data_IF_767268181961
#
_entry.id   IF_767268181961
#
_cell.length_a   1.000
_cell.length_b   1.000
_cell.length_c   1.000
_cell.angle_alpha   90.00
_cell.angle_beta   90.00
_cell.angle_gamma   90.00
#
_symmetry.space_group_name_H-M   'P 1'
#
loop_
_entity.id
_entity.type
_entity.pdbx_description
1 polymer ?
#
# COMPACT_ATOMS: atom_id res chain seq x y z
N UNK A 1 -14.13 -5.74 -32.57
CA UNK A 1 -13.59 -5.00 -32.46
C UNK A 1 -12.99 -4.08 -30.99
N UNK A 2 -13.75 -5.17 -29.84
CA UNK A 2 -13.37 -4.53 -28.41
C UNK A 2 -12.67 -5.47 -27.46
N UNK A 3 -12.02 -6.16 -27.67
CA UNK A 3 -11.63 -7.46 -27.14
C UNK A 3 -9.88 -6.99 -26.20
N UNK A 4 -9.28 -5.75 -27.38
CA UNK A 4 -7.64 -5.10 -26.85
C UNK A 4 -7.45 -4.40 -26.04
N UNK A 5 -8.75 -3.77 -25.61
CA UNK A 5 -8.77 -3.09 -24.04
C UNK A 5 -9.27 -3.09 -22.97
N UNK A 6 -9.64 -4.96 -23.01
CA UNK A 6 -10.37 -4.98 -21.91
C UNK A 6 -9.69 -6.17 -21.28
N UNK A 7 -9.67 -5.99 -19.76
CA UNK A 7 -8.97 -6.83 -18.87
C UNK A 7 -9.72 -7.59 -17.71
N UNK A 8 -9.09 -8.25 -17.56
CA UNK A 8 -10.51 -9.45 -16.16
C UNK A 8 -9.08 -9.22 -15.10
N UNK A 9 -9.73 -9.13 -13.88
CA UNK A 9 -9.09 -9.54 -12.32
C UNK A 9 -10.01 -11.01 -11.71
N UNK A 10 -8.95 -12.00 -11.76
CA UNK A 10 -9.32 -12.85 -11.47
C UNK A 10 -9.67 -12.90 -10.24
N UNK A 11 -10.67 -13.61 -9.69
CA UNK A 11 -11.42 -14.41 -8.43
C UNK A 11 -9.74 -14.49 -7.36
N UNK A 12 -8.86 -15.01 -7.43
CA UNK A 12 -7.48 -15.43 -6.50
C UNK A 12 -6.95 -13.97 -6.13
N UNK A 13 -6.87 -13.22 -7.51
CA UNK A 13 -5.74 -12.09 -7.33
C UNK A 13 -6.60 -11.14 -6.55
N UNK A 14 -5.73 -10.03 -5.84
CA UNK A 14 -5.75 -8.92 -5.55
C UNK A 14 -5.94 -8.20 -6.65
N UNK A 15 -7.13 -7.07 -5.96
CA UNK A 15 -7.76 -6.31 -6.96
C UNK A 15 -6.73 -4.77 -6.34
N UNK A 16 -6.10 -3.99 -7.12
CA UNK A 16 -5.37 -3.02 -6.89
C UNK A 16 -6.68 -1.65 -7.36
N UNK A 17 -6.92 -0.86 -6.46
CA UNK A 17 -7.39 0.06 -6.48
C UNK A 17 -7.34 0.96 -7.66
N UNK A 18 -7.86 1.42 -8.34
CA UNK A 18 -8.31 2.36 -9.41
C UNK A 18 -9.33 3.16 -9.87
N UNK A 19 -9.03 4.01 -10.12
CA UNK A 19 -10.01 5.33 -10.04
C UNK A 19 -10.08 5.20 -11.56
N UNK A 20 -11.22 6.21 -12.39
CA UNK A 20 -11.95 6.31 -13.31
C UNK A 20 -10.50 7.45 -13.86
N UNK A 21 -9.77 7.60 -14.91
CA UNK A 21 -8.97 8.61 -15.65
C UNK A 21 -7.65 8.27 -15.12
N UNK A 22 -7.44 7.25 -14.04
CA UNK A 22 -6.03 6.54 -14.23
C UNK A 22 -5.25 6.65 -15.08
N UNK A 23 -3.73 6.73 -15.44
CA UNK A 23 -3.17 6.44 -16.72
C UNK A 23 -2.45 5.39 -16.33
N UNK A 24 -1.46 4.82 -17.35
CA UNK A 24 -1.08 3.23 -17.54
C UNK A 24 -0.01 3.44 -18.47
N UNK A 25 1.17 2.65 -18.62
CA UNK A 25 1.42 1.96 -18.93
C UNK A 25 1.71 0.60 -19.51
N UNK A 26 1.97 0.94 -20.86
CA UNK A 26 1.70 -0.42 -21.24
C UNK A 26 2.59 -1.40 -22.36
N UNK A 27 3.57 -2.26 -21.60
CA UNK A 27 4.79 -2.63 -22.01
C UNK A 27 4.49 -4.28 -22.66
N UNK A 28 5.68 -4.25 -23.61
CA UNK A 28 5.64 -5.87 -24.42
C UNK A 28 6.85 -6.49 -23.93
N UNK A 29 6.63 -7.77 -23.19
CA UNK A 29 7.79 -8.54 -22.65
C UNK A 29 8.30 -9.38 -24.03
N UNK A 30 9.98 -9.69 -23.63
CA UNK A 30 10.28 -10.33 -24.50
C UNK A 30 11.49 -9.50 -25.34
N UNK A 31 11.53 -9.98 -26.26
CA UNK A 31 12.82 -9.42 -27.09
C UNK A 31 12.92 -7.95 -27.43
N UNK A 32 12.26 -7.66 -27.85
CA UNK A 32 11.64 -6.18 -27.92
C UNK A 32 10.97 -5.54 -26.68
N UNK A 33 11.15 -5.57 -25.56
CA UNK A 33 10.33 -5.02 -24.54
C UNK A 33 10.77 -3.38 -24.86
N UNK A 34 9.80 -2.98 -23.66
CA UNK A 34 9.24 -1.83 -23.75
C UNK A 34 8.19 -1.22 -23.80
N UNK A 35 8.20 0.17 -24.09
CA UNK A 35 6.21 0.90 -23.31
C UNK A 35 5.83 0.79 -25.29
N UNK A 36 4.83 -0.30 -25.28
CA UNK A 36 4.12 0.13 -26.14
C UNK A 36 2.79 0.87 -26.65
N UNK A 37 2.74 1.47 -25.49
CA UNK A 37 1.25 2.65 -24.92
C UNK A 37 1.02 3.49 -24.24
N UNK A 38 0.16 4.28 -24.00
CA UNK A 38 0.05 5.49 -22.71
C UNK A 38 -1.10 4.80 -22.75
N UNK A 39 -2.22 4.12 -22.02
CA UNK A 39 -3.47 4.02 -21.80
C UNK A 39 -4.23 4.48 -20.49
N UNK A 40 -5.41 5.00 -20.56
CA UNK A 40 -6.12 5.17 -19.17
C UNK A 40 -7.36 4.12 -18.50
N UNK A 41 -7.71 4.23 -17.76
CA UNK A 41 -8.76 3.68 -17.26
C UNK A 41 -9.83 4.49 -17.50
N UNK A 42 -11.23 3.84 -18.66
CA UNK A 42 -12.59 4.52 -18.54
C UNK A 42 -13.37 3.63 -17.38
N UNK A 43 -13.60 2.49 -16.89
CA UNK A 43 -14.55 1.88 -16.61
C UNK A 43 -13.76 0.39 -15.91
N UNK A 44 -14.34 0.27 -14.41
CA UNK A 44 -14.57 -1.13 -14.15
C UNK A 44 -15.66 -2.01 -12.84
N UNK A 45 -15.96 -2.82 -13.77
CA UNK A 45 -17.34 -3.52 -13.15
C UNK A 45 -17.31 -5.14 -12.67
N UNK A 46 -17.75 -5.04 -12.05
CA UNK A 46 -17.97 -5.98 -11.18
C UNK A 46 -18.80 -7.59 -11.92
N UNK A 47 -18.08 -8.58 -12.27
CA UNK A 47 -18.50 -9.65 -13.21
C UNK A 47 -19.96 -10.41 -12.44
N UNK A 48 -21.05 -10.39 -13.37
CA UNK A 48 -21.84 -10.81 -12.39
C UNK A 48 -22.37 -12.10 -12.66
N UNK A 49 -21.56 -12.66 -14.39
CA UNK A 49 -21.59 -13.90 -14.77
C UNK A 49 -20.42 -14.14 -15.58
N UNK A 50 -20.01 -14.97 -15.51
CA UNK A 50 -18.78 -15.55 -16.22
C UNK A 50 -19.33 -15.40 -17.88
N UNK A 51 -20.82 -15.70 -18.35
CA UNK A 51 -20.85 -15.18 -19.61
C UNK A 51 -20.43 -14.14 -20.42
N UNK A 52 -20.42 -13.07 -19.39
CA UNK A 52 -20.34 -11.64 -19.69
C UNK A 52 -18.68 -11.57 -19.74
N UNK A 53 -17.96 -12.33 -19.49
CA UNK A 53 -16.35 -11.87 -19.91
C UNK A 53 -16.30 -13.01 -21.29
N UNK A 54 -14.89 -12.23 -21.61
CA UNK A 54 -14.69 -13.09 -23.13
C UNK A 54 -13.55 -13.80 -23.27
N UNK A 55 -13.49 -14.53 -21.94
CA UNK A 55 -12.14 -15.34 -21.70
C UNK A 55 -12.82 -16.70 -20.65
N UNK A 56 -11.70 -17.74 -20.94
CA UNK A 56 -12.83 -18.76 -20.56
C UNK A 56 -11.52 -19.65 -19.76
N UNK A 57 -10.47 -18.76 -20.00
CA UNK A 57 -9.33 -19.39 -18.95
C UNK A 57 -9.26 -19.37 -17.61
N UNK A 58 -10.16 -18.78 -16.66
CA UNK A 58 -10.26 -18.72 -15.47
C UNK A 58 -11.70 -17.74 -15.18
N UNK A 59 -11.86 -17.96 -14.16
CA UNK A 59 -13.01 -17.24 -13.28
C UNK A 59 -12.66 -15.70 -12.99
N UNK A 60 -13.43 -14.85 -13.01
CA UNK A 60 -13.02 -13.23 -13.34
C UNK A 60 -14.25 -12.38 -12.28
N UNK A 61 -13.67 -11.90 -11.68
CA UNK A 61 -14.35 -11.29 -10.53
C UNK A 61 -14.69 -9.62 -11.10
N UNK A 62 -13.67 -9.03 -11.88
CA UNK A 62 -14.00 -7.75 -12.26
C UNK A 62 -13.44 -7.77 -13.83
N UNK A 63 -13.91 -6.70 -14.01
CA UNK A 63 -13.50 -6.67 -15.53
C UNK A 63 -13.22 -4.80 -15.65
N UNK A 64 -11.92 -4.28 -16.78
CA UNK A 64 -11.71 -2.97 -17.07
C UNK A 64 -11.54 -2.82 -18.55
N UNK A 65 -12.39 -1.79 -18.18
CA UNK A 65 -11.79 -1.17 -19.65
C UNK A 65 -10.96 0.22 -19.54
N UNK A 66 -10.32 0.11 -21.08
CA UNK A 66 -8.69 0.86 -20.91
C UNK A 66 -9.49 1.93 -22.51
N UNK A 67 -8.88 2.54 -22.39
CA UNK A 67 -8.55 3.46 -23.70
C UNK A 67 -7.62 4.43 -24.06
N UNK A 68 -6.79 3.62 -25.35
CA UNK A 68 -5.61 4.52 -25.37
C UNK A 68 -5.57 5.43 -25.48
N UNK A 69 -4.53 6.47 -25.21
CA UNK A 69 -4.07 7.87 -25.66
C UNK A 69 -3.30 7.63 -26.33
N UNK A 70 -2.40 6.65 -26.77
CA UNK A 70 -1.57 6.57 -28.13
C UNK A 70 -1.07 4.85 -27.76
N UNK A 71 -1.32 4.70 -28.82
CA UNK A 71 -0.45 3.39 -29.11
C UNK A 71 1.17 3.45 -30.44
N UNK A 72 2.32 3.12 -29.52
CA UNK A 72 3.29 2.99 -30.36
C UNK A 72 3.74 2.58 -31.88
N UNK A 73 3.89 2.98 -32.43
CA UNK A 73 4.36 1.80 -33.82
C UNK A 73 5.59 0.80 -33.16
N UNK A 74 6.88 1.23 -32.48
CA UNK A 74 7.64 0.16 -32.22
C UNK A 74 7.66 0.91 -30.33
N UNK A 75 8.44 -0.21 -29.61
CA UNK A 75 8.34 -0.37 -28.39
C UNK A 75 9.31 0.77 -28.31
N UNK A 76 9.04 1.44 -27.20
CA UNK A 76 10.16 2.95 -26.88
C UNK A 76 11.08 1.98 -25.64
N UNK A 77 12.31 1.51 -26.13
CA UNK A 77 12.85 0.45 -25.44
C UNK A 77 13.33 1.20 -23.93
N UNK A 78 12.77 0.53 -22.95
CA UNK A 78 13.56 0.63 -21.29
C UNK A 78 14.96 0.26 -20.97
N UNK A 79 15.25 -0.39 -22.10
CA UNK A 79 16.46 -1.09 -21.91
C UNK A 79 17.32 -0.84 -21.07
N UNK A 80 17.54 -1.41 -19.82
CA UNK A 80 18.86 -1.31 -18.65
C UNK A 80 19.96 -2.31 -19.19
N UNK A 81 20.50 -1.14 -19.36
CA UNK A 81 22.33 -1.59 -19.57
C UNK A 81 22.61 -1.13 -18.21
N UNK A 82 23.41 -2.26 -17.25
CA UNK A 82 23.81 -1.60 -16.03
C UNK A 82 22.67 -1.37 -15.01
N UNK A 83 23.05 -1.29 -13.64
CA UNK A 83 22.36 -1.23 -12.34
C UNK A 83 21.16 0.03 -12.51
N UNK A 84 20.56 -0.23 -12.36
CA UNK A 84 19.37 0.52 -12.85
C UNK A 84 19.10 2.05 -13.03
N UNK A 85 20.37 3.08 -14.19
CA UNK A 85 19.97 4.28 -14.10
C UNK A 85 18.87 4.89 -14.46
N UNK A 86 17.59 4.36 -14.75
CA UNK A 86 16.26 5.18 -15.11
C UNK A 86 15.51 4.53 -14.36
N UNK A 87 15.76 3.50 -13.21
CA UNK A 87 14.83 4.05 -12.34
C UNK A 87 15.63 4.69 -11.18
N UNK A 88 16.90 4.68 -11.09
CA UNK A 88 17.46 5.72 -10.17
C UNK A 88 17.13 7.39 -10.45
N UNK A 89 17.00 7.56 -11.78
CA UNK A 89 16.61 8.79 -12.26
C UNK A 89 15.22 9.26 -12.09
N UNK A 90 14.40 8.23 -11.96
CA UNK A 90 12.76 8.42 -11.78
C UNK A 90 12.32 8.16 -10.31
N UNK A 91 13.51 8.06 -9.78
CA UNK A 91 12.87 7.22 -8.61
C UNK A 91 11.68 6.48 -8.38
N UNK A 92 11.37 5.60 -9.30
CA UNK A 92 10.89 4.57 -9.33
C UNK A 92 10.98 3.30 -8.59
N UNK A 93 10.16 2.86 -7.76
CA UNK A 93 10.44 1.32 -7.29
C UNK A 93 10.91 0.34 -8.06
N UNK A 94 12.11 -0.52 -8.48
CA UNK A 94 12.61 -1.45 -9.45
C UNK A 94 11.65 -2.74 -9.67
N UNK A 95 10.40 -2.82 -8.74
CA UNK A 95 10.04 -3.95 -8.98
C UNK A 95 8.82 -3.72 -9.08
N UNK A 96 8.25 -2.37 -9.47
CA UNK A 96 6.61 -2.23 -10.15
C UNK A 96 6.62 -2.45 -11.90
N UNK A 97 8.28 -2.76 -11.98
CA UNK A 97 8.94 -2.88 -13.53
C UNK A 97 8.50 -3.91 -13.97
N UNK A 98 7.96 -4.75 -13.48
CA UNK A 98 7.48 -6.26 -14.08
C UNK A 98 6.08 -6.68 -14.70
N UNK A 99 5.05 -5.51 -14.70
CA UNK A 99 3.81 -5.63 -15.24
C UNK A 99 3.60 -5.32 -16.18
N UNK A 100 2.73 -5.77 -17.57
CA UNK A 100 2.40 -5.46 -18.70
C UNK A 100 1.88 -4.36 -19.16
N UNK A 101 1.10 -4.07 -17.70
CA UNK A 101 0.11 -2.97 -17.55
C UNK A 101 0.19 -2.03 -16.15
N UNK A 102 1.11 -1.16 -16.05
CA UNK A 102 1.27 -0.74 -14.87
C UNK A 102 0.55 0.65 -14.89
N UNK A 103 -0.19 0.93 -13.71
CA UNK A 103 -0.37 2.59 -12.98
C UNK A 103 0.53 3.34 -12.85
N UNK A 104 0.09 4.58 -13.45
CA UNK A 104 1.59 5.69 -12.71
C UNK A 104 0.74 6.25 -11.46
N UNK A 105 1.55 6.41 -10.39
CA UNK A 105 1.41 7.50 -9.70
C UNK A 105 1.34 8.93 -10.18
N UNK A 106 1.12 9.97 -9.85
CA UNK A 106 1.16 11.51 -9.67
C UNK A 106 3.02 12.18 -10.26
N UNK A 107 3.60 11.43 -9.58
CA UNK A 107 5.20 11.43 -9.73
C UNK A 107 5.82 11.20 -11.08
N UNK A 108 4.92 10.04 -10.87
CA UNK A 108 5.37 8.43 -12.33
C UNK A 108 5.21 9.24 -13.68
N UNK A 109 3.90 9.78 -13.37
CA UNK A 109 3.40 10.81 -14.69
C UNK A 109 4.38 11.57 -15.20
N UNK A 110 4.46 12.39 -14.43
CA UNK A 110 5.53 13.75 -14.57
C UNK A 110 6.95 13.18 -15.01
N UNK A 111 7.30 12.07 -14.19
CA UNK A 111 8.57 11.84 -14.56
C UNK A 111 8.90 11.02 -15.66
N UNK A 112 7.80 10.18 -15.87
CA UNK A 112 7.75 9.28 -17.46
C UNK A 112 7.05 9.87 -18.62
N UNK A 113 6.16 10.70 -18.68
CA UNK A 113 5.40 11.17 -19.83
C UNK A 113 6.25 12.19 -20.61
N UNK A 114 7.34 13.32 -19.48
CA UNK A 114 8.32 14.24 -19.99
C UNK A 114 9.13 12.97 -20.80
N UNK A 115 9.61 11.93 -20.22
CA UNK A 115 10.78 11.48 -21.23
C UNK A 115 10.21 10.71 -22.33
N UNK A 116 9.01 10.19 -22.38
CA UNK A 116 8.04 9.73 -23.74
C UNK A 116 7.80 10.46 -24.64
N UNK A 117 7.47 12.25 -24.09
CA UNK A 117 7.63 12.97 -24.91
C UNK A 117 8.98 13.49 -25.93
N UNK A 118 10.43 13.46 -24.70
CA UNK A 118 11.43 13.37 -25.87
C UNK A 118 11.95 12.49 -26.34
N UNK A 119 11.72 10.89 -26.22
CA UNK A 119 12.40 9.76 -27.13
C UNK A 119 11.17 9.85 -28.56
N UNK A 120 10.18 10.61 -28.22
CA UNK A 120 9.19 9.92 -29.04
C UNK A 120 8.20 11.18 -29.89
N UNK A 121 9.11 12.77 -29.58
CA UNK A 121 8.77 13.76 -30.64
C UNK A 121 7.92 13.66 -31.74
N UNK A 122 8.78 13.27 -32.35
CA UNK A 122 8.25 13.23 -34.22
C UNK A 122 7.15 12.22 -34.55
N UNK A 123 7.47 10.71 -33.71
CA UNK A 123 6.01 10.22 -33.67
C UNK A 123 4.90 10.54 -32.81
N UNK A 124 4.99 11.50 -31.86
CA UNK A 124 4.24 11.79 -31.00
C UNK A 124 3.44 13.18 -31.57
N UNK A 125 4.34 14.10 -32.34
CA UNK A 125 3.79 15.37 -32.95
C UNK A 125 2.63 14.87 -33.99
N UNK A 126 2.69 13.79 -34.67
CA UNK A 126 2.54 13.53 -36.16
C UNK A 126 1.04 12.37 -35.87
N UNK A 127 0.88 12.17 -34.80
CA UNK A 127 -0.36 11.20 -34.35
C UNK A 127 -1.47 12.12 -33.98
N UNK A 128 -2.64 12.10 -34.48
CA UNK A 128 -3.54 12.94 -33.93
C UNK A 128 -4.89 11.99 -33.32
N UNK A 129 -4.78 12.61 -32.07
CA UNK A 129 -5.59 11.33 -30.90
C UNK A 129 -6.63 11.85 -30.40
N UNK A 130 -8.10 11.51 -29.97
CA UNK A 130 -8.94 11.94 -28.93
C UNK A 130 -9.08 12.02 -27.56
N UNK A 131 -8.72 12.77 -26.83
CA UNK A 131 -8.84 12.32 -25.77
C UNK A 131 -10.14 13.75 -24.68
N UNK A 132 -10.60 13.25 -24.01
CA UNK A 132 -11.86 13.81 -23.51
C UNK A 132 -12.87 14.62 -24.49
N UNK A 133 -13.20 14.02 -25.79
CA UNK A 133 -13.87 14.41 -26.90
C UNK A 133 -12.58 15.70 -27.72
N UNK A 134 -11.50 16.02 -27.16
CA UNK A 134 -11.02 16.88 -27.83
C UNK A 134 -9.73 16.52 -28.43
N UNK A 135 -9.91 16.56 -30.00
CA UNK A 135 -8.51 16.28 -30.98
C UNK A 135 -7.25 17.07 -31.48
N UNK A 136 -6.33 16.56 -31.02
CA UNK A 136 -4.91 16.93 -30.99
C UNK A 136 -3.98 15.88 -30.92
N UNK A 137 -2.46 16.69 -31.26
CA UNK A 137 -1.72 15.20 -31.67
C UNK A 137 -1.57 14.53 -29.84
N UNK A 138 -0.51 14.07 -29.88
CA UNK A 138 -0.50 12.65 -29.09
C UNK A 138 0.73 14.01 -27.53
N UNK A 139 1.58 14.28 -28.31
CA UNK A 139 2.36 15.32 -27.95
C UNK A 139 1.88 16.33 -27.34
N UNK A 140 0.65 17.13 -27.68
CA UNK A 140 0.29 18.15 -26.87
C UNK A 140 -1.18 17.79 -26.05
N UNK A 141 -1.93 16.65 -26.38
CA UNK A 141 -2.50 15.36 -25.25
C UNK A 141 -1.33 15.23 -24.09
N UNK A 142 -0.29 14.83 -23.81
CA UNK A 142 0.31 14.36 -22.48
C UNK A 142 0.89 15.29 -22.35
N UNK A 143 1.64 16.80 -23.20
CA UNK A 143 2.04 17.90 -22.33
C UNK A 143 0.44 18.13 -21.65
N UNK A 144 -0.26 18.23 -22.23
CA UNK A 144 -1.27 19.07 -21.29
C UNK A 144 -1.74 17.92 -19.76
N UNK A 145 -1.89 16.50 -19.96
CA UNK A 145 -1.49 15.91 -18.81
C UNK A 145 -0.86 16.48 -17.62
N UNK A 146 0.88 16.12 -18.67
CA UNK A 146 2.06 16.92 -17.40
C UNK A 146 1.72 17.97 -16.39
N UNK A 147 1.01 19.12 -17.72
CA UNK A 147 0.62 20.32 -17.18
C UNK A 147 -0.48 20.63 -15.90
N UNK A 148 -1.47 19.31 -16.11
CA UNK A 148 -2.63 19.08 -15.31
C UNK A 148 -1.91 18.62 -14.06
N UNK A 149 -0.91 17.13 -14.10
CA UNK A 149 -0.13 17.03 -12.63
C UNK A 149 0.98 17.94 -12.20
N UNK A 150 1.81 18.68 -12.81
CA UNK A 150 2.47 19.77 -12.11
C UNK A 150 2.02 21.09 -11.84
N UNK A 151 0.70 21.49 -11.99
CA UNK A 151 0.37 22.24 -11.61
C UNK A 151 -0.05 21.48 -9.72
N UNK A 152 0.55 22.47 -9.14
CA UNK A 152 0.19 22.10 -7.80
C UNK A 152 -0.76 22.04 -7.51
N UNK A 153 -1.32 20.76 -6.73
CA UNK A 153 -2.86 20.83 -6.58
C UNK A 153 -3.13 22.08 -6.24
N UNK A 154 -4.08 23.26 -7.23
CA UNK A 154 -4.65 24.36 -6.65
C UNK A 154 -5.16 23.60 -5.24
N UNK A 155 -4.65 24.39 -3.90
CA UNK A 155 -5.27 23.89 -2.74
C UNK A 155 -6.40 24.63 -2.86
N UNK A 156 -7.20 23.56 -3.25
CA UNK A 156 -8.78 23.35 -2.68
C UNK A 156 -8.40 23.35 -1.02
N UNK A 157 -8.18 24.28 -0.48
CA UNK A 157 -8.87 24.99 0.59
C UNK A 157 -10.13 24.45 0.40
N UNK A 158 -10.26 23.19 0.00
CA UNK A 158 -11.85 22.48 0.58
C UNK A 158 -11.83 23.03 2.35
N UNK A 159 -12.82 23.84 2.84
CA UNK A 159 -13.22 24.75 3.76
C UNK A 159 -12.84 22.84 4.58
N UNK A 160 -11.88 22.66 5.61
CA UNK A 160 -11.74 21.52 6.22
C UNK A 160 -13.23 20.42 6.29
N UNK A 161 -13.35 19.19 5.40
CA UNK A 161 -14.39 18.86 5.66
C UNK A 161 -14.59 18.68 6.80
N UNK A 162 -15.34 19.21 7.44
CA UNK A 162 -15.87 18.71 8.80
C UNK A 162 -16.68 17.50 8.60
N UNK A 163 -15.68 16.41 8.48
CA UNK A 163 -16.25 15.82 9.15
C UNK A 163 -17.01 16.03 10.33
N UNK A 164 -18.16 16.28 10.63
CA UNK A 164 -18.84 15.68 11.36
C UNK A 164 -17.91 14.75 12.56
N UNK A 165 -17.26 14.73 13.06
CA UNK A 165 -16.63 13.66 13.82
C UNK A 165 -17.57 13.21 14.31
N UNK A 166 -18.33 12.04 13.73
CA UNK A 166 -18.89 11.19 14.18
C UNK A 166 -18.39 10.80 15.41
N UNK A 167 -18.70 11.44 16.94
CA UNK A 167 -18.27 10.67 17.86
C UNK A 167 -17.86 9.41 18.02
N UNK A 168 -16.48 9.21 17.29
CA UNK A 168 -15.83 7.81 17.47
C UNK A 168 -15.94 7.34 18.94
N UNK A 169 -15.98 6.19 19.35
CA UNK A 169 -16.26 5.73 20.58
C UNK A 169 -14.62 5.77 21.03
N UNK A 170 -13.85 6.62 21.73
CA UNK A 170 -12.82 6.55 22.75
C UNK A 170 -12.73 5.17 23.70
N UNK A 171 -11.93 4.91 23.89
CA UNK A 171 -12.02 4.20 24.63
C UNK A 171 -11.92 4.86 26.58
N UNK A 172 -12.21 3.84 27.34
CA UNK A 172 -11.95 4.24 28.77
C UNK A 172 -11.26 5.30 29.09
N UNK A 173 -11.39 6.31 29.99
CA UNK A 173 -10.20 7.72 30.53
C UNK A 173 -9.34 6.82 31.54
N UNK A 174 -7.89 6.77 30.84
CA UNK A 174 -6.49 6.35 31.62
C UNK A 174 -6.12 7.73 31.94
N UNK A 175 -5.80 8.79 31.66
CA UNK A 175 -4.81 9.73 31.69
C UNK A 175 -3.55 9.32 32.41
N UNK A 176 -2.77 8.36 31.57
CA UNK A 176 -1.70 7.99 31.57
C UNK A 176 0.11 8.37 30.13
N UNK A 177 0.07 9.50 31.06
CA UNK A 177 2.00 9.65 29.92
C UNK A 177 1.21 10.30 28.75
N UNK A 178 0.43 10.91 29.03
CA UNK A 178 0.03 11.97 27.47
C UNK A 178 -0.72 10.56 26.49
N UNK A 179 -1.40 9.93 27.05
CA UNK A 179 -2.83 8.74 26.43
C UNK A 179 -3.90 9.02 27.52
N UNK A 180 -4.87 9.99 27.21
CA UNK A 180 -6.22 10.41 28.08
C UNK A 180 -7.06 9.03 27.80
N UNK A 181 -7.23 8.55 26.78
CA UNK A 181 -8.49 7.39 26.32
C UNK A 181 -7.54 5.72 26.40
N UNK A 182 -7.68 5.01 26.93
CA UNK A 182 -7.51 3.23 26.79
C UNK A 182 -7.61 3.14 25.26
N UNK A 183 -6.53 2.12 24.89
CA UNK A 183 -6.54 1.47 23.67
C UNK A 183 -7.82 1.17 23.17
N UNK A 184 -8.00 0.92 21.66
CA UNK A 184 -9.20 0.52 21.48
C UNK A 184 -9.29 -0.92 20.22
N UNK A 185 -7.42 -1.25 19.86
CA UNK A 185 -7.17 -2.12 18.83
C UNK A 185 -5.41 -2.20 19.48
N UNK A 186 -4.72 -3.02 18.64
CA UNK A 186 -3.55 -3.02 18.98
C UNK A 186 -2.33 -1.97 18.78
N UNK A 187 -2.80 -1.51 17.50
CA UNK A 187 -2.28 0.16 17.43
C UNK A 187 -2.07 0.82 18.39
N UNK A 188 -2.85 1.14 19.33
CA UNK A 188 -3.03 1.54 20.99
C UNK A 188 -2.24 0.85 21.71
N UNK A 189 -2.32 -0.38 21.58
CA UNK A 189 -1.79 -1.07 22.61
C UNK A 189 0.10 -1.03 22.36
N UNK A 190 0.56 -1.38 21.35
CA UNK A 190 1.85 -0.62 20.93
C UNK A 190 2.07 0.59 21.53
N UNK A 191 1.64 1.40 21.03
CA UNK A 191 2.24 3.11 21.55
C UNK A 191 1.38 2.89 23.27
N UNK A 192 0.87 2.09 23.77
CA UNK A 192 1.21 2.17 25.04
C UNK A 192 2.06 1.51 25.71
N UNK A 193 2.48 0.20 25.40
CA UNK A 193 3.19 -0.18 25.34
C UNK A 193 4.89 0.66 25.79
N UNK A 194 4.77 1.16 24.40
CA UNK A 194 6.23 1.76 24.12
C UNK A 194 6.64 2.91 25.60
N UNK A 195 5.23 3.24 26.30
CA UNK A 195 5.44 4.21 26.79
C UNK A 195 5.90 3.47 28.43
N UNK A 196 5.80 2.18 28.15
CA UNK A 196 6.38 1.48 29.75
C UNK A 196 7.27 0.69 29.77
N UNK A 197 7.40 0.19 28.51
CA UNK A 197 8.56 -1.04 28.01
C UNK A 197 9.73 -0.41 29.32
N UNK A 198 10.58 0.44 29.23
CA UNK A 198 11.60 0.51 29.75
C UNK A 198 11.27 0.41 31.12
N UNK A 199 10.42 0.75 32.37
CA UNK A 199 9.93 0.34 33.22
C UNK A 199 9.96 -1.23 33.56
N UNK A 200 9.46 -2.16 32.49
CA UNK A 200 9.50 -3.34 32.19
C UNK A 200 10.84 -3.61 32.13
N UNK A 201 11.70 -3.48 32.60
CA UNK A 201 13.36 -3.65 32.08
C UNK A 201 13.16 -4.34 30.39
N UNK A 202 12.54 -3.73 29.46
CA UNK A 202 12.39 -4.48 28.10
C UNK A 202 12.90 -3.19 27.37
N UNK A 203 14.71 -3.86 26.40
CA UNK A 203 14.79 -2.74 25.74
C UNK A 203 14.07 -3.40 24.34
N UNK A 204 13.84 -2.65 23.76
CA UNK A 204 13.63 -2.63 21.77
C UNK A 204 15.01 -3.00 21.55
N UNK A 205 15.36 -3.90 20.54
CA UNK A 205 15.62 -4.35 19.50
C UNK A 205 15.44 -4.44 17.93
N UNK A 206 13.88 -4.66 17.87
CA UNK A 206 13.60 -4.59 16.36
C UNK A 206 12.05 -4.94 16.20
N UNK A 207 11.08 -4.35 14.97
CA UNK A 207 10.07 -5.00 14.32
C UNK A 207 10.27 -5.49 13.52
N UNK A 208 10.65 -6.72 13.08
CA UNK A 208 10.88 -7.78 11.65
C UNK A 208 9.44 -7.59 10.97
N UNK A 209 10.02 -7.64 9.52
CA UNK A 209 9.78 -7.28 8.47
C UNK A 209 7.86 -8.36 8.38
N UNK A 210 8.44 -9.87 9.08
CA UNK A 210 7.58 -10.88 9.18
C UNK A 210 8.19 -11.73 10.53
N UNK A 211 6.96 -12.50 10.98
CA UNK A 211 7.05 -13.36 12.34
C UNK A 211 6.00 -12.75 13.39
N UNK A 212 7.22 -12.18 13.89
CA UNK A 212 6.80 -11.41 15.03
C UNK A 212 6.70 -10.03 15.23
N UNK A 213 6.00 -9.23 15.70
CA UNK A 213 5.62 -7.59 16.14
C UNK A 213 6.73 -6.98 16.10
N UNK A 214 7.48 -7.56 17.49
CA UNK A 214 8.57 -7.24 18.58
C UNK A 214 9.88 -8.14 18.61
N UNK A 215 11.13 -7.53 18.59
CA UNK A 215 12.13 -8.51 19.54
C UNK A 215 12.65 -7.50 20.08
N UNK A 216 12.40 -7.95 21.45
CA UNK A 216 13.26 -7.24 22.42
C UNK A 216 14.31 -7.95 23.30
N UNK A 217 14.92 -7.08 24.32
CA UNK A 217 16.13 -7.84 25.28
C UNK A 217 15.32 -7.79 26.35
N UNK A 218 16.09 -8.81 27.54
CA UNK A 218 15.81 -8.49 28.55
C UNK A 218 16.92 -8.75 28.95
N UNK A 219 17.54 -8.13 30.51
CA UNK A 219 18.26 -8.05 31.09
C UNK A 219 18.67 -9.40 32.10
N UNK A 220 19.30 -10.53 32.58
CA UNK A 220 19.24 -11.34 33.26
C UNK A 220 20.97 -11.41 33.88
N UNK A 221 21.29 -12.64 34.88
CA UNK A 221 21.73 -12.75 35.23
C UNK A 221 23.50 -12.89 34.36
N UNK A 222 23.36 -13.28 33.21
CA UNK A 222 23.93 -13.73 32.33
C UNK A 222 24.40 -13.35 30.87
N UNK A 223 23.26 -11.75 31.50
CA UNK A 223 23.38 -10.47 30.23
C UNK A 223 22.01 -10.27 29.63
N UNK A 224 22.10 -10.39 28.24
CA UNK A 224 20.82 -10.03 27.74
C UNK A 224 20.51 -11.10 27.33
N UNK A 225 19.57 -11.46 26.96
CA UNK A 225 18.50 -12.47 26.61
C UNK A 225 17.29 -11.59 25.31
N UNK A 226 17.48 -12.82 23.97
CA UNK A 226 16.51 -12.05 23.22
C UNK A 226 15.23 -12.93 23.44
N UNK A 227 14.10 -11.78 23.12
CA UNK A 227 12.83 -12.65 23.59
C UNK A 227 11.64 -11.69 22.17
N UNK A 228 10.88 -12.72 22.05
CA UNK A 228 9.90 -12.30 21.09
C UNK A 228 8.30 -11.96 21.41
N UNK A 229 7.79 -11.22 21.28
CA UNK A 229 6.55 -10.36 21.48
C UNK A 229 5.59 -10.32 20.59
N UNK A 230 4.37 -10.69 20.68
CA UNK A 230 3.15 -10.34 19.74
C UNK A 230 2.33 -9.13 20.64
N UNK A 231 1.94 -8.41 19.80
CA UNK A 231 0.95 -7.53 20.54
C UNK A 231 -0.47 -7.99 20.09
N UNK A 232 -1.63 -7.83 21.06
CA UNK A 232 -2.75 -7.81 20.58
C UNK A 232 -3.80 -7.17 21.58
N UNK A 233 -4.63 -7.12 20.70
CA UNK A 233 -6.09 -5.86 22.20
C UNK A 233 -6.75 -7.12 23.10
N UNK A 234 -7.04 -8.35 22.88
CA UNK A 234 -7.07 -8.80 23.87
C UNK A 234 -6.50 -10.09 23.96
N UNK A 235 -5.54 -10.67 24.96
CA UNK A 235 -4.29 -11.69 24.34
C UNK A 235 -5.13 -13.26 24.51
N UNK A 236 -6.55 -13.17 23.30
CA UNK A 236 -7.24 -14.25 23.40
C UNK A 236 -7.18 -14.31 21.51
N UNK A 237 -6.74 -12.85 21.15
CA UNK A 237 -6.50 -13.29 19.83
C UNK A 237 -5.44 -13.61 19.33
N UNK A 238 -4.76 -13.86 19.91
CA UNK A 238 -2.96 -14.35 19.81
C UNK A 238 -3.79 -15.66 19.07
N UNK A 239 -4.29 -16.70 19.43
CA UNK A 239 -5.32 -17.74 19.26
C UNK A 239 -5.85 -17.85 18.26
N UNK A 240 -6.45 -16.59 18.09
CA UNK A 240 -7.76 -16.34 17.04
C UNK A 240 -6.64 -15.72 15.63
N UNK A 241 -5.65 -15.11 15.65
CA UNK A 241 -4.82 -15.34 14.73
C UNK A 241 -3.84 -16.15 14.17
N UNK A 242 -3.70 -17.23 14.88
CA UNK A 242 -2.96 -18.53 14.58
C UNK A 242 -1.47 -18.54 15.05
N UNK A 243 -1.41 -17.53 15.40
CA UNK A 243 0.34 -17.37 15.96
C UNK A 243 0.84 -19.17 16.81
N UNK A 244 1.68 -18.66 16.83
CA UNK A 244 2.85 -20.42 17.20
C UNK A 244 3.16 -19.93 18.65
N UNK A 245 2.56 -20.50 19.48
CA UNK A 245 2.64 -20.38 20.98
C UNK A 245 4.09 -20.68 21.31
N UNK A 246 4.83 -21.73 20.50
CA UNK A 246 6.12 -22.19 20.64
C UNK A 246 7.32 -21.13 20.13
N UNK A 247 6.81 -20.09 19.60
CA UNK A 247 8.05 -19.30 19.46
C UNK A 247 7.90 -17.87 19.88
N UNK A 248 7.08 -17.57 20.51
CA UNK A 248 6.66 -16.40 21.07
C UNK A 248 6.96 -16.71 22.82
N UNK A 249 7.56 -15.84 23.20
CA UNK A 249 7.92 -15.67 24.21
C UNK A 249 7.19 -14.94 25.35
N UNK A 250 6.62 -13.87 25.25
CA UNK A 250 5.56 -12.47 25.31
C UNK A 250 4.61 -12.45 24.73
N UNK A 251 3.26 -12.17 25.32
CA UNK A 251 2.14 -11.89 24.65
C UNK A 251 1.82 -10.43 25.87
N UNK A 252 1.64 -9.18 24.52
CA UNK A 252 0.94 -7.46 25.15
C UNK A 252 -0.19 -7.45 24.76
N UNK A 253 -0.90 -6.97 25.63
CA UNK A 253 -2.24 -6.75 25.62
C UNK A 253 -2.69 -5.87 26.14
N UNK A 254 -3.98 -5.26 25.81
CA UNK A 254 -4.78 -4.15 26.61
C UNK A 254 -5.86 -5.12 27.94
N UNK A 255 -6.29 -5.88 27.53
CA UNK A 255 -7.02 -7.21 28.41
C UNK A 255 -6.23 -8.39 28.32
N UNK A 256 -6.01 -9.52 29.55
CA UNK A 256 -6.04 -10.98 29.48
C UNK A 256 -7.25 -11.51 29.85
N UNK A 257 -7.93 -12.02 28.39
CA UNK A 257 -8.69 -12.71 28.83
C UNK A 257 -9.04 -14.68 28.64
N UNK A 258 -7.72 -14.54 28.09
CA UNK A 258 -7.52 -16.18 27.76
C UNK A 258 -6.95 -16.99 28.46
N UNK A 259 -7.74 -17.72 29.44
CA UNK A 259 -8.02 -18.35 30.48
C UNK A 259 -7.04 -19.86 30.53
N UNK A 260 -6.94 -20.08 29.12
CA UNK A 260 -6.00 -20.96 28.94
C UNK A 260 -4.42 -21.11 27.99
N UNK A 261 -4.19 -19.57 28.55
CA UNK A 261 -3.22 -19.46 27.89
C UNK A 261 -1.82 -20.61 28.10
N UNK A 262 -0.80 -20.93 27.39
CA UNK A 262 0.29 -21.52 27.68
C UNK A 262 1.08 -21.13 28.62
N UNK A 263 2.06 -22.06 29.76
CA UNK A 263 2.09 -21.50 31.13
C UNK A 263 3.75 -20.97 30.18
N UNK A 264 3.82 -21.37 29.06
CA UNK A 264 5.36 -21.15 28.60
C UNK A 264 5.16 -19.66 27.81
N UNK A 265 4.48 -19.07 27.79
CA UNK A 265 3.88 -17.40 27.74
C UNK A 265 3.66 -16.63 28.85
N UNK A 266 4.68 -15.66 28.45
CA UNK A 266 4.40 -14.67 29.71
C UNK A 266 3.66 -13.61 28.83
N UNK A 267 2.12 -13.01 29.99
CA UNK A 267 1.04 -12.21 29.29
C UNK A 267 2.01 -10.50 30.04
N UNK A 268 1.85 -9.85 29.62
CA UNK A 268 1.48 -8.41 30.18
C UNK A 268 0.71 -7.77 29.89
N UNK A 269 -0.56 -7.63 30.54
CA UNK A 269 -1.28 -6.96 30.50
C UNK A 269 -1.55 -5.61 30.83
N UNK A 270 -2.04 -4.71 30.07
CA UNK A 270 -1.44 -3.44 30.21
C UNK A 270 -2.45 -2.47 31.00
N UNK A 271 -3.21 -3.28 30.99
CA UNK A 271 -4.70 -2.32 32.00
C UNK A 271 -4.02 -2.56 33.23
N UNK A 272 -3.49 -3.71 33.65
CA UNK A 272 -2.96 -3.71 34.89
C UNK A 272 -1.83 -3.30 35.06
N UNK A 273 -0.86 -3.66 34.31
CA UNK A 273 0.67 -2.52 34.22
C UNK A 273 0.51 -1.09 34.93
N UNK A 274 -0.49 0.08 33.93
CA UNK A 274 -0.88 1.33 34.03
C UNK A 274 -1.38 1.46 35.58
N UNK A 275 -1.93 0.57 36.01
CA UNK A 275 -2.15 1.25 37.69
C UNK A 275 -1.28 0.94 38.48
N UNK A 276 -0.22 0.23 38.25
CA UNK A 276 1.00 -0.39 39.19
C UNK A 276 2.63 1.21 38.96
N UNK A 277 1.81 1.79 37.68
CA UNK A 277 2.76 2.66 37.46
C UNK A 277 2.68 4.27 37.80
N UNK A 278 3.21 4.76 37.77
CA UNK A 278 3.28 6.64 38.25
C UNK A 278 2.50 7.19 36.91
N UNK A 279 1.28 7.82 37.34
CA UNK A 279 1.04 8.55 36.26
C UNK A 279 2.07 10.00 36.33
N UNK A 280 2.80 10.04 34.92
CA UNK A 280 3.30 11.37 35.02
C UNK A 280 2.47 11.91 33.22
N UNK A 281 2.21 13.68 34.08
CA UNK A 281 1.80 14.46 33.50
C UNK A 281 2.13 15.02 32.48
#
# INVERSE_FOLDING_TARGET
>A
MYKRHRFGIRVDARRPQFSEGDIFLVRRTGKDYGVMGIWRLIREEYVTSQEEVPWEDYEYKWQQWFDPIIDFKAPMSEAFQGTSKYSEKLQIAAMRIVGSVVSLSSDEILRYLDKIIEEKIIELSMTEVIYNGIQKSAEVILQSIIDLYSREPETIVTPPVIKQERDKPVGEPINFRGMVYAPLNEAGVVLLFSKVMNELGIIYESSPISGFDMVGRLKTEKGYERKHFEFEYLSSHFKVHKHDPALVDFIVCWEHDWKNCPEEIQVIELKQVIKDLPAAF
#
